data_IF_249906958089
#
_entry.id   IF_249906958089
#
_cell.length_a   1.000
_cell.length_b   1.000
_cell.length_c   1.000
_cell.angle_alpha   90.00
_cell.angle_beta   90.00
_cell.angle_gamma   90.00
#
_symmetry.space_group_name_H-M   'P 1'
#
loop_
_entity.id
_entity.type
_entity.pdbx_description
1 polymer ?
#
# COMPACT_ATOMS: atom_id res chain seq x y z
N UNK A 1 -22.88 -9.04 4.25
CA UNK A 1 -24.07 -10.00 4.36
C UNK A 1 -23.49 -11.64 5.64
N UNK A 2 -22.74 -11.45 5.42
CA UNK A 2 -22.20 -13.02 6.27
C UNK A 2 -22.37 -12.46 7.68
N UNK A 3 -21.88 -11.37 8.34
CA UNK A 3 -21.94 -10.84 9.46
C UNK A 3 -23.07 -10.92 10.23
N UNK A 4 -24.22 -10.07 9.06
CA UNK A 4 -25.50 -10.01 9.17
C UNK A 4 -26.44 -11.68 9.76
N UNK A 5 -26.06 -12.67 8.54
CA UNK A 5 -26.48 -13.67 8.59
C UNK A 5 -25.91 -14.10 10.12
N UNK A 6 -24.57 -14.12 10.30
CA UNK A 6 -24.41 -15.03 12.09
C UNK A 6 -24.85 -14.21 13.18
N UNK A 7 -25.14 -12.98 13.10
CA UNK A 7 -26.47 -12.38 14.14
C UNK A 7 -27.70 -12.48 13.96
N UNK A 8 -28.10 -13.72 12.92
CA UNK A 8 -29.53 -13.95 12.40
C UNK A 8 -29.54 -15.48 12.94
N UNK A 9 -28.55 -15.72 12.84
CA UNK A 9 -28.22 -17.05 14.00
C UNK A 9 -28.09 -16.99 15.05
N UNK A 10 -28.03 -15.98 16.01
CA UNK A 10 -27.77 -15.85 17.28
C UNK A 10 -26.84 -15.44 17.54
N UNK A 11 -25.45 -15.66 17.07
CA UNK A 11 -24.37 -15.69 17.21
C UNK A 11 -24.15 -13.68 17.79
N UNK A 12 -23.26 -13.70 18.57
CA UNK A 12 -22.36 -12.44 19.34
C UNK A 12 -21.56 -12.35 18.98
N UNK A 13 -21.06 -11.24 17.86
CA UNK A 13 -19.80 -10.98 17.36
C UNK A 13 -19.08 -9.71 18.26
N UNK A 14 -17.53 -10.16 18.22
CA UNK A 14 -16.57 -9.32 18.51
C UNK A 14 -15.63 -9.14 17.40
N UNK A 15 -15.63 -7.89 16.42
CA UNK A 15 -15.14 -7.40 16.03
C UNK A 15 -13.97 -6.50 16.20
N UNK A 16 -12.56 -6.94 15.63
CA UNK A 16 -11.69 -5.36 15.68
C UNK A 16 -10.84 -5.46 14.89
N UNK A 17 -11.05 -4.02 14.46
CA UNK A 17 -11.18 -3.46 13.43
C UNK A 17 -11.02 -1.63 12.96
N UNK A 18 -10.35 -1.43 11.90
CA UNK A 18 -9.96 0.10 11.75
C UNK A 18 -10.80 1.11 10.59
N UNK A 19 -11.31 -0.12 10.32
CA UNK A 19 -12.19 0.37 8.96
C UNK A 19 -13.44 0.71 9.40
N UNK A 20 -14.10 1.30 9.66
CA UNK A 20 -15.59 1.62 10.38
C UNK A 20 -16.56 1.62 9.42
N UNK A 21 -16.56 1.96 8.06
CA UNK A 21 -17.42 2.68 7.19
C UNK A 21 -18.32 1.42 7.15
N UNK A 22 -17.89 -0.07 6.90
CA UNK A 22 -18.77 -0.76 6.43
C UNK A 22 -19.40 -1.84 7.62
N UNK A 23 -19.06 -1.38 9.14
CA UNK A 23 -19.40 -1.15 9.97
C UNK A 23 -20.48 -0.46 10.73
N UNK A 24 -20.79 0.53 10.01
CA UNK A 24 -21.73 1.56 10.76
C UNK A 24 -23.32 1.30 10.67
N UNK A 25 -23.48 0.30 9.72
CA UNK A 25 -24.84 0.24 9.58
C UNK A 25 -25.17 -1.53 10.32
N UNK A 26 -23.90 -1.79 10.64
CA UNK A 26 -24.13 -3.79 11.15
C UNK A 26 -23.76 -3.63 12.53
N UNK A 27 -23.23 -2.83 13.31
CA UNK A 27 -22.49 -2.87 14.50
C UNK A 27 -23.73 -2.34 15.50
N UNK A 28 -23.74 -2.85 16.57
CA UNK A 28 -25.23 -2.01 17.72
C UNK A 28 -24.04 -1.14 18.44
N UNK A 29 -22.92 -1.61 18.91
CA UNK A 29 -21.66 -0.74 19.53
C UNK A 29 -20.22 -0.66 19.38
N UNK A 30 -20.01 0.30 19.29
CA UNK A 30 -18.04 0.95 19.04
C UNK A 30 -17.94 0.89 20.51
N UNK A 31 -16.40 0.03 20.69
CA UNK A 31 -15.56 0.33 21.84
C UNK A 31 -14.29 0.96 21.29
N UNK A 32 -13.90 1.88 21.93
CA UNK A 32 -12.75 2.81 21.52
C UNK A 32 -11.65 2.51 22.30
N UNK A 33 -10.76 1.74 21.74
CA UNK A 33 -9.18 1.08 22.86
C UNK A 33 -8.18 2.54 21.98
N UNK A 34 -7.90 2.45 23.25
CA UNK A 34 -5.98 3.22 23.04
C UNK A 34 -5.59 2.79 24.63
N UNK A 35 -3.85 2.75 24.51
CA UNK A 35 -3.18 2.37 25.34
C UNK A 35 -3.66 1.25 26.27
N UNK A 36 -4.03 0.22 25.68
CA UNK A 36 -4.52 -0.98 26.11
C UNK A 36 -5.98 -0.98 26.95
N UNK A 37 -6.49 0.14 26.89
CA UNK A 37 -7.47 0.62 27.81
C UNK A 37 -9.05 0.38 26.84
N UNK A 38 -10.13 0.77 27.55
CA UNK A 38 -11.72 1.25 26.77
C UNK A 38 -11.30 2.21 26.80
N UNK A 39 -11.78 3.67 26.18
CA UNK A 39 -11.67 5.19 26.36
C UNK A 39 -13.21 5.54 26.46
N UNK A 40 -13.96 4.63 25.33
CA UNK A 40 -15.27 5.06 25.64
C UNK A 40 -15.76 3.50 25.14
N UNK A 41 -17.47 3.89 24.95
CA UNK A 41 -18.67 3.30 24.36
C UNK A 41 -19.46 4.05 23.88
N UNK A 42 -19.71 3.43 22.62
CA UNK A 42 -20.30 4.34 21.83
C UNK A 42 -21.50 3.50 20.70
N UNK A 43 -22.65 4.20 21.16
CA UNK A 43 -23.94 3.29 19.87
C UNK A 43 -23.00 3.45 18.52
N UNK A 44 -24.01 3.28 17.56
CA UNK A 44 -23.61 3.21 16.10
C UNK A 44 -24.38 4.79 15.52
N UNK A 45 -25.63 5.47 16.21
CA UNK A 45 -25.98 6.55 16.09
C UNK A 45 -24.71 8.05 16.88
N UNK A 46 -24.09 7.49 17.74
CA UNK A 46 -23.24 8.45 18.84
C UNK A 46 -22.00 8.22 17.55
N UNK A 47 -21.38 7.04 17.27
CA UNK A 47 -20.27 7.25 16.54
C UNK A 47 -20.34 7.59 14.98
N UNK A 48 -21.57 7.94 14.14
CA UNK A 48 -22.04 8.30 13.49
C UNK A 48 -21.83 9.66 13.58
N UNK A 49 -22.10 10.71 14.89
CA UNK A 49 -22.28 12.00 15.04
C UNK A 49 -21.04 12.45 15.34
N UNK A 50 -19.93 11.30 15.49
CA UNK A 50 -18.19 12.17 15.99
C UNK A 50 -17.94 13.27 15.02
N UNK A 51 -17.37 14.64 15.34
CA UNK A 51 -16.62 15.52 14.36
C UNK A 51 -15.16 15.15 13.77
N UNK A 52 -14.58 15.73 12.99
CA UNK A 52 -13.56 14.91 12.49
C UNK A 52 -12.40 15.26 13.26
N UNK A 53 -12.03 16.27 14.41
CA UNK A 53 -11.64 16.29 15.30
C UNK A 53 -11.94 15.73 16.93
N UNK A 54 -13.06 15.10 16.93
CA UNK A 54 -13.08 14.07 17.52
C UNK A 54 -12.54 12.46 17.39
N UNK A 55 -12.93 12.50 16.00
CA UNK A 55 -12.24 11.51 15.05
C UNK A 55 -10.88 11.48 15.04
N UNK A 56 -10.32 12.30 15.35
CA UNK A 56 -8.56 12.97 15.21
C UNK A 56 -8.00 12.53 16.55
N UNK A 57 -8.68 12.97 17.80
CA UNK A 57 -8.97 12.88 19.11
C UNK A 57 -8.76 11.45 19.64
N UNK A 58 -9.66 10.73 19.15
CA UNK A 58 -9.79 9.23 18.91
C UNK A 58 -8.94 8.13 17.97
N UNK A 59 -8.12 8.60 16.93
CA UNK A 59 -7.39 7.87 16.30
C UNK A 59 -8.17 7.00 15.10
N UNK A 60 -9.37 7.56 15.10
CA UNK A 60 -10.75 6.68 14.66
C UNK A 60 -10.82 7.12 13.10
N UNK A 61 -10.75 6.45 12.38
CA UNK A 61 -11.45 6.46 10.73
C UNK A 61 -12.57 6.52 10.47
N UNK A 62 -13.30 7.91 9.46
CA UNK A 62 -14.58 7.95 9.20
C UNK A 62 -15.61 6.90 9.17
N UNK A 63 -16.19 6.75 9.34
CA UNK A 63 -17.55 5.75 9.12
C UNK A 63 -18.15 6.24 7.72
N UNK A 64 -18.32 7.68 7.60
CA UNK A 64 -18.78 7.77 6.05
C UNK A 64 -18.02 8.54 5.00
N UNK A 65 -18.07 7.56 3.97
CA UNK A 65 -17.25 7.91 3.04
C UNK A 65 -16.92 9.39 2.24
N UNK A 66 -18.43 9.57 2.12
CA UNK A 66 -18.88 10.53 1.65
C UNK A 66 -17.75 12.08 2.11
N UNK A 67 -17.38 11.87 3.18
CA UNK A 67 -16.89 12.70 4.18
C UNK A 67 -15.47 13.02 4.01
N UNK A 68 -14.73 12.04 3.05
CA UNK A 68 -13.42 12.15 2.76
C UNK A 68 -13.13 13.35 1.34
N UNK A 69 -12.35 14.60 1.97
CA UNK A 69 -12.44 15.51 0.98
C UNK A 69 -11.03 14.66 0.54
N UNK A 70 -11.01 14.49 -1.18
CA UNK A 70 -9.65 14.70 -2.12
C UNK A 70 -9.02 15.79 -2.55
N UNK A 71 -7.82 15.90 -2.31
CA UNK A 71 -6.81 17.20 -2.44
C UNK A 71 -7.38 17.38 -3.94
N UNK A 72 -7.63 19.03 -4.28
CA UNK A 72 -7.88 18.71 -6.03
C UNK A 72 -6.14 18.49 -6.52
N UNK A 73 -6.29 17.44 -7.54
CA UNK A 73 -5.10 17.21 -7.94
C UNK A 73 -4.90 17.96 -9.45
N UNK A 74 -3.45 18.16 -9.30
CA UNK A 74 -3.12 19.34 -10.76
C UNK A 74 -3.10 18.46 -11.79
N UNK A 75 -3.92 18.77 -12.85
CA UNK A 75 -4.29 17.67 -13.86
C UNK A 75 -3.04 17.99 -14.49
N UNK A 76 -2.18 16.56 -14.77
CA UNK A 76 -0.97 16.14 -15.71
C UNK A 76 -0.83 16.40 -17.13
N UNK A 77 0.04 17.88 -17.56
CA UNK A 77 0.08 18.13 -18.71
C UNK A 77 0.08 16.80 -19.83
N UNK A 78 -1.05 17.15 -20.94
CA UNK A 78 -1.51 16.01 -21.75
C UNK A 78 0.07 15.74 -22.50
N UNK A 79 1.01 16.27 -22.61
CA UNK A 79 2.44 15.78 -23.59
C UNK A 79 3.12 15.36 -22.49
N UNK A 80 2.86 15.57 -20.98
CA UNK A 80 3.83 14.09 -20.21
C UNK A 80 4.47 13.19 -21.24
N UNK A 81 5.81 12.74 -21.11
CA UNK A 81 6.46 11.65 -21.50
C UNK A 81 5.75 10.20 -21.48
N UNK A 82 5.81 8.97 -21.68
CA UNK A 82 5.55 7.88 -21.03
C UNK A 82 6.68 7.05 -20.53
N UNK A 83 6.15 6.88 -19.33
CA UNK A 83 7.35 6.21 -18.07
C UNK A 83 6.96 4.86 -18.42
N UNK A 84 6.44 4.09 -18.48
CA UNK A 84 5.64 3.01 -18.71
C UNK A 84 4.59 2.89 -19.57
N UNK A 85 5.22 1.50 -20.54
CA UNK A 85 4.21 1.21 -21.77
C UNK A 85 4.37 -0.58 -21.58
N UNK A 86 3.39 -1.16 -21.16
CA UNK A 86 3.24 -2.52 -20.93
C UNK A 86 2.28 -2.85 -22.58
N UNK A 87 2.45 -3.87 -23.20
CA UNK A 87 2.09 -4.06 -24.56
C UNK A 87 1.90 -5.55 -25.04
N UNK A 88 -0.05 -6.11 -25.21
CA UNK A 88 0.46 -7.25 -25.46
C UNK A 88 0.66 -8.60 -24.16
N UNK A 89 1.26 -7.57 -22.92
CA UNK A 89 1.62 -8.74 -22.32
C UNK A 89 1.43 -9.73 -21.84
N UNK A 90 1.63 -11.14 -21.83
CA UNK A 90 1.24 -12.55 -21.50
C UNK A 90 1.79 -13.32 -20.42
N UNK A 91 1.22 -14.22 -19.69
CA UNK A 91 1.55 -14.71 -18.43
C UNK A 91 1.47 -16.12 -18.05
N UNK A 92 1.44 -17.10 -17.52
CA UNK A 92 1.18 -18.57 -17.49
C UNK A 92 2.05 -18.77 -16.31
N UNK A 93 1.49 -19.25 -14.95
CA UNK A 93 2.28 -19.33 -14.00
C UNK A 93 3.03 -21.14 -14.09
N UNK A 94 2.29 -22.05 -15.19
CA UNK A 94 2.53 -23.08 -15.31
C UNK A 94 2.47 -23.50 -16.48
N UNK A 95 2.81 -24.53 -17.08
CA UNK A 95 2.55 -25.24 -18.57
C UNK A 95 1.04 -26.11 -18.46
N UNK A 96 0.26 -25.82 -17.50
CA UNK A 96 -1.12 -26.73 -17.47
C UNK A 96 -2.28 -25.75 -17.17
N UNK A 97 -1.26 -24.55 -16.43
CA UNK A 97 -2.48 -23.01 -16.02
C UNK A 97 -2.54 -22.43 -16.93
N UNK A 98 -4.29 -22.24 -17.31
CA UNK A 98 -4.84 -21.15 -18.52
C UNK A 98 -3.83 -19.94 -17.81
N UNK A 99 -3.65 -18.91 -19.21
CA UNK A 99 -3.19 -17.83 -18.93
C UNK A 99 -3.33 -16.80 -17.90
N UNK A 100 -2.67 -16.30 -17.15
CA UNK A 100 -3.45 -15.16 -15.99
C UNK A 100 -3.45 -14.12 -16.32
N UNK A 101 -2.38 -13.52 -17.69
CA UNK A 101 -2.86 -12.34 -18.25
C UNK A 101 -2.81 -12.78 -19.80
N UNK A 102 -3.85 -12.25 -20.42
CA UNK A 102 -3.98 -12.84 -22.20
C UNK A 102 -3.62 -11.47 -22.82
N UNK A 103 -2.55 -11.14 -22.99
CA UNK A 103 -2.71 -10.06 -23.45
C UNK A 103 -2.73 -8.27 -22.97
N UNK A 104 -2.16 -8.20 -22.24
CA UNK A 104 -2.60 -6.86 -21.14
C UNK A 104 -1.29 -5.45 -21.84
N UNK A 105 -2.28 -4.66 -22.18
CA UNK A 105 -1.77 -3.37 -22.72
C UNK A 105 -2.33 -2.34 -21.92
N UNK A 106 -1.25 -1.57 -21.73
CA UNK A 106 -1.46 0.20 -20.78
C UNK A 106 -0.26 0.88 -20.85
N UNK A 107 -0.77 1.92 -20.81
CA UNK A 107 0.51 3.40 -20.52
C UNK A 107 0.47 4.24 -19.33
N UNK A 108 1.52 4.19 -18.89
CA UNK A 108 1.68 5.51 -18.01
C UNK A 108 2.83 6.49 -17.82
N UNK A 109 1.92 7.35 -17.48
CA UNK A 109 2.48 8.80 -17.50
C UNK A 109 4.11 8.91 -16.71
N UNK A 110 5.15 10.06 -17.11
CA UNK A 110 5.84 10.80 -16.21
C UNK A 110 5.01 11.29 -14.87
N UNK A 111 5.48 10.99 -13.33
CA UNK A 111 4.33 11.61 -12.53
C UNK A 111 3.20 11.20 -12.25
N UNK A 112 2.65 10.09 -12.74
CA UNK A 112 1.17 9.98 -12.75
C UNK A 112 1.24 8.92 -11.72
N UNK A 113 -0.13 8.80 -11.17
CA UNK A 113 -0.31 7.91 -9.72
C UNK A 113 -1.40 7.03 -10.54
N UNK A 114 -1.74 6.11 -10.98
CA UNK A 114 -2.28 4.73 -11.10
C UNK A 114 -2.97 4.03 -10.39
N UNK A 115 -3.89 3.83 -9.72
CA UNK A 115 -4.92 2.97 -9.52
C UNK A 115 -5.30 1.54 -10.24
N UNK A 116 -4.19 0.49 -9.66
CA UNK A 116 -4.93 -0.66 -10.83
C UNK A 116 -5.68 -1.22 -9.70
N UNK A 117 -7.25 -1.57 -10.44
CA UNK A 117 -8.43 -2.31 -9.78
C UNK A 117 -9.02 -3.08 -10.29
N UNK A 118 -9.61 -4.06 -9.61
CA UNK A 118 -10.45 -5.76 -10.04
C UNK A 118 -10.21 -6.24 -9.10
N UNK A 119 -11.38 -7.86 -9.18
CA UNK A 119 -11.81 -8.32 -8.38
C UNK A 119 -10.48 -9.58 -7.99
N UNK A 120 -10.19 -9.90 -6.79
CA UNK A 120 -9.33 -10.72 -6.69
C UNK A 120 -8.87 -12.26 -7.12
N UNK A 121 -7.47 -12.14 -7.62
CA UNK A 121 -7.15 -13.38 -8.74
C UNK A 121 -7.01 -12.80 -10.22
N UNK A 122 -7.22 -11.47 -10.46
CA UNK A 122 -7.71 -11.08 -12.07
C UNK A 122 -6.16 -10.74 -12.39
N UNK A 123 -4.81 -10.88 -11.88
CA UNK A 123 -3.76 -10.60 -12.14
C UNK A 123 -3.50 -9.52 -11.89
N UNK A 124 -3.38 -8.82 -11.02
CA UNK A 124 -3.14 -6.95 -10.62
C UNK A 124 -1.92 -6.87 -10.17
N UNK A 125 -1.04 -8.25 -8.75
CA UNK A 125 -0.04 -8.28 -8.04
C UNK A 125 1.10 -9.58 -9.97
N UNK A 126 0.15 -9.96 -10.67
CA UNK A 126 0.98 -10.90 -11.12
C UNK A 126 1.62 -10.04 -12.16
N UNK A 127 1.07 -8.61 -12.61
CA UNK A 127 1.29 -7.78 -14.11
C UNK A 127 2.43 -6.72 -12.86
N UNK A 128 2.26 -6.17 -11.60
CA UNK A 128 2.81 -5.85 -10.81
C UNK A 128 4.29 -6.68 -10.84
N UNK A 129 4.62 -7.48 -10.78
CA UNK A 129 5.65 -8.55 -10.70
C UNK A 129 6.68 -8.50 -11.75
N UNK A 130 5.80 -8.61 -13.06
CA UNK A 130 6.19 -8.80 -14.72
C UNK A 130 7.18 -7.20 -14.64
N UNK A 131 6.13 -6.26 -14.36
CA UNK A 131 6.75 -4.76 -14.64
C UNK A 131 8.10 -4.70 -13.45
N UNK A 132 7.88 -5.04 -12.30
CA UNK A 132 9.19 -5.12 -11.48
C UNK A 132 10.68 -6.10 -11.75
N UNK A 133 10.01 -6.56 -13.18
CA UNK A 133 11.27 -7.71 -13.42
C UNK A 133 11.25 -9.19 -12.42
N UNK A 134 10.40 -9.72 -11.32
CA UNK A 134 10.30 -10.65 -10.81
C UNK A 134 9.76 -12.05 -11.55
N UNK A 135 9.36 -11.60 -12.54
CA UNK A 135 8.89 -12.35 -13.35
C UNK A 135 9.05 -12.02 -14.97
N UNK A 136 8.91 -13.26 -15.85
CA UNK A 136 9.43 -12.83 -16.81
C UNK A 136 8.18 -12.95 -18.21
N UNK A 137 7.24 -12.31 -18.79
CA UNK A 137 6.48 -12.15 -19.66
C UNK A 137 6.63 -13.62 -20.53
N UNK A 138 5.60 -14.44 -20.88
CA UNK A 138 5.76 -15.57 -22.24
C UNK A 138 5.51 -14.98 -22.99
N UNK A 139 4.77 -13.61 -23.03
CA UNK A 139 5.29 -12.74 -24.60
C UNK A 139 4.68 -11.51 -24.35
N UNK A 140 4.49 -10.47 -25.31
CA UNK A 140 4.30 -9.18 -24.90
C UNK A 140 5.50 -8.46 -24.96
N UNK A 141 5.86 -7.27 -24.49
CA UNK A 141 6.71 -6.44 -24.30
C UNK A 141 6.68 -5.18 -23.25
N UNK A 142 7.56 -4.81 -22.32
CA UNK A 142 7.48 -4.07 -21.06
C UNK A 142 8.63 -2.69 -21.26
N UNK A 143 8.16 -1.74 -21.66
CA UNK A 143 9.20 -0.62 -22.14
C UNK A 143 9.29 0.44 -21.07
N UNK A 144 10.50 1.07 -20.51
CA UNK A 144 10.27 2.03 -19.49
C UNK A 144 11.16 3.18 -20.38
N UNK A 145 10.85 4.42 -20.51
CA UNK A 145 10.95 5.53 -20.85
C UNK A 145 11.40 5.72 -22.52
N UNK A 146 10.28 5.27 -23.43
CA UNK A 146 10.09 4.33 -24.24
C UNK A 146 11.73 3.33 -25.02
N UNK A 147 12.54 2.67 -23.91
CA UNK A 147 12.81 1.32 -24.29
C UNK A 147 12.64 0.62 -23.89
N UNK A 148 12.58 -0.60 -24.62
CA UNK A 148 12.33 -2.35 -24.22
C UNK A 148 13.45 -2.74 -22.97
N UNK A 149 12.63 -3.25 -21.88
CA UNK A 149 13.37 -3.56 -20.89
C UNK A 149 13.11 -5.35 -20.86
N UNK A 150 14.66 -5.96 -20.14
CA UNK A 150 14.70 -7.51 -20.06
C UNK A 150 14.35 -7.01 -18.58
N UNK A 151 14.07 -8.57 -17.51
CA UNK A 151 13.90 -8.53 -16.42
C UNK A 151 15.21 -7.87 -15.32
N UNK A 152 16.26 -7.71 -16.03
CA UNK A 152 17.46 -7.17 -14.61
C UNK A 152 17.19 -5.64 -14.96
N UNK A 153 16.98 -5.28 -16.14
CA UNK A 153 17.12 -3.74 -16.45
C UNK A 153 15.56 -3.31 -15.74
N UNK A 154 14.76 -4.23 -15.61
CA UNK A 154 13.19 -3.61 -15.07
C UNK A 154 13.66 -3.19 -13.50
N UNK A 155 14.67 -4.44 -12.95
CA UNK A 155 14.94 -5.10 -11.14
C UNK A 155 15.67 -3.33 -11.11
N UNK A 156 16.18 -2.95 -11.59
CA UNK A 156 16.98 -1.68 -11.31
C UNK A 156 16.45 -0.49 -11.24
N UNK A 157 15.28 -0.36 -12.10
CA UNK A 157 14.29 0.53 -12.47
C UNK A 157 13.10 0.61 -11.68
N UNK A 158 12.64 -0.19 -11.08
CA UNK A 158 11.30 -0.53 -10.48
C UNK A 158 11.67 -0.96 -8.99
N UNK A 159 10.50 -0.40 -8.24
CA UNK A 159 10.68 -0.47 -6.83
C UNK A 159 9.79 -1.11 -6.67
N UNK A 160 9.25 -2.28 -5.82
CA UNK A 160 8.01 -3.44 -6.00
C UNK A 160 7.95 -3.83 -4.05
N UNK A 161 6.45 -3.19 -3.93
CA UNK A 161 6.54 -3.65 -2.27
C UNK A 161 5.35 -4.34 -2.39
N UNK A 162 5.42 -5.63 -1.75
CA UNK A 162 4.87 -6.49 -1.40
C UNK A 162 3.94 -6.09 -0.52
N UNK A 163 2.52 -6.38 -0.91
CA UNK A 163 1.08 -6.43 -0.06
C UNK A 163 1.71 -6.97 1.56
N UNK A 164 2.50 -7.97 1.63
CA UNK A 164 2.86 -8.45 2.92
C UNK A 164 4.33 -8.01 2.89
N UNK A 165 4.36 -6.62 4.06
CA UNK A 165 5.85 -5.79 4.24
C UNK A 165 6.92 -6.65 4.51
N UNK A 166 6.29 -7.30 5.78
CA UNK A 166 7.71 -8.24 6.29
C UNK A 166 8.02 -9.15 5.74
N UNK A 167 7.64 -9.51 4.56
CA UNK A 167 8.65 -10.21 3.17
C UNK A 167 9.72 -9.38 2.95
N UNK A 168 9.91 -8.08 3.08
CA UNK A 168 11.09 -7.22 2.15
C UNK A 168 12.19 -6.53 3.48
N UNK A 169 11.90 -7.07 4.38
CA UNK A 169 12.71 -6.91 5.66
C UNK A 169 14.04 -7.71 5.29
N UNK A 170 15.22 -7.08 5.58
CA UNK A 170 16.04 -8.04 5.31
C UNK A 170 17.34 -7.54 7.09
N UNK A 171 17.06 -6.59 7.48
CA UNK A 171 18.14 -6.00 8.31
C UNK A 171 17.68 -5.84 10.06
N UNK A 172 18.32 -5.98 10.70
CA UNK A 172 18.47 -5.77 12.18
C UNK A 172 17.64 -4.63 12.91
N UNK A 173 17.46 -3.43 12.30
CA UNK A 173 17.11 -2.16 12.55
C UNK A 173 16.23 -1.48 11.46
N UNK A 174 15.03 -0.97 12.02
CA UNK A 174 14.01 0.29 10.77
C UNK A 174 15.17 1.21 10.22
N UNK A 175 16.29 1.45 10.95
CA UNK A 175 17.30 2.55 10.23
C UNK A 175 18.02 2.08 9.42
N UNK A 176 18.52 0.88 10.07
CA UNK A 176 19.19 -0.34 8.88
C UNK A 176 18.71 -0.26 7.72
N UNK A 177 17.55 -0.62 7.47
CA UNK A 177 16.28 -1.17 6.58
C UNK A 177 16.21 0.12 5.76
N UNK A 178 15.86 1.13 6.59
CA UNK A 178 16.19 2.44 5.43
C UNK A 178 17.50 3.04 4.68
N UNK A 179 18.97 2.51 5.26
CA UNK A 179 20.16 2.57 4.80
C UNK A 179 20.39 1.39 3.85
N UNK A 180 19.56 0.72 3.75
CA UNK A 180 19.73 -0.71 3.00
C UNK A 180 19.78 -0.23 1.70
N UNK A 181 21.29 -0.49 1.12
CA UNK A 181 21.32 -0.40 -0.64
C UNK A 181 21.81 0.94 -0.85
N UNK A 182 21.86 2.00 0.01
CA UNK A 182 22.19 2.89 -0.35
C UNK A 182 23.53 3.99 -0.10
N UNK A 183 24.20 4.69 -0.35
CA UNK A 183 25.31 5.39 0.07
C UNK A 183 25.43 6.06 1.30
N UNK A 184 25.28 5.93 2.27
CA UNK A 184 25.04 6.87 3.55
C UNK A 184 26.06 7.54 3.72
N UNK A 185 25.50 9.01 3.49
CA UNK A 185 26.17 10.35 3.42
C UNK A 185 25.59 11.25 4.12
N UNK A 186 26.33 12.57 5.01
CA UNK A 186 25.39 12.79 6.15
C UNK A 186 24.22 13.73 5.51
N UNK A 187 24.60 14.21 4.11
CA UNK A 187 22.92 14.51 3.80
C UNK A 187 21.67 13.76 3.86
N UNK A 188 21.91 12.37 3.42
CA UNK A 188 21.03 11.28 3.23
C UNK A 188 20.58 10.38 4.96
N UNK A 189 21.66 10.80 5.92
CA UNK A 189 21.18 10.79 7.03
C UNK A 189 20.65 11.51 7.69
N UNK A 190 20.43 12.72 7.36
CA UNK A 190 19.75 13.69 7.67
C UNK A 190 18.07 13.75 6.89
N UNK A 191 18.59 13.54 6.00
CA UNK A 191 17.03 12.89 5.24
C UNK A 191 16.33 11.99 5.92
N UNK A 192 16.91 11.23 6.26
CA UNK A 192 16.02 10.03 7.27
C UNK A 192 15.72 9.61 8.43
N UNK A 193 16.64 10.85 8.96
CA UNK A 193 16.31 11.12 10.39
C UNK A 193 15.08 12.09 10.13
N UNK A 194 14.72 12.63 9.31
CA UNK A 194 13.99 13.99 9.54
C UNK A 194 12.56 13.32 8.66
N UNK A 195 12.80 12.42 7.79
CA UNK A 195 11.47 11.59 7.42
C UNK A 195 10.85 10.60 8.83
N UNK A 196 11.74 10.07 9.18
CA UNK A 196 11.53 9.09 10.89
C UNK A 196 10.69 9.92 11.29
N UNK A 197 11.26 10.96 11.96
CA UNK A 197 10.51 12.15 12.85
C UNK A 197 9.30 12.66 12.23
N UNK A 198 8.87 12.68 11.02
CA UNK A 198 7.54 13.05 10.66
C UNK A 198 6.69 11.49 10.07
N UNK A 199 6.97 10.77 10.02
CA UNK A 199 6.45 9.72 10.47
C UNK A 199 6.32 8.77 11.86
N UNK A 200 6.40 9.94 12.60
CA UNK A 200 6.67 9.30 14.02
C UNK A 200 6.99 7.61 14.50
N UNK A 201 8.01 7.51 13.91
CA UNK A 201 9.16 6.30 13.86
C UNK A 201 10.30 6.86 14.52
N UNK A 202 10.77 7.99 15.05
CA UNK A 202 11.77 8.24 15.33
C UNK A 202 12.17 7.75 16.36
N UNK A 203 11.50 7.23 17.74
CA UNK A 203 11.82 5.94 18.73
C UNK A 203 11.76 4.66 18.47
N UNK A 204 11.78 4.18 17.62
CA UNK A 204 11.62 2.93 16.62
C UNK A 204 12.82 2.61 15.95
N UNK A 205 13.80 3.87 15.65
CA UNK A 205 14.58 3.27 14.42
C UNK A 205 15.58 2.62 15.22
N UNK A 206 15.98 1.80 16.15
CA UNK A 206 16.77 0.93 16.57
C UNK A 206 16.29 -0.42 16.66
N UNK A 207 14.74 -0.68 16.62
CA UNK A 207 14.36 -1.26 17.13
C UNK A 207 13.89 -2.63 15.51
N UNK A 208 14.31 -4.15 15.90
CA UNK A 208 13.86 -4.63 14.76
C UNK A 208 12.50 -4.73 13.95
N UNK A 209 12.48 -4.31 12.27
CA UNK A 209 11.09 -4.28 11.45
C UNK A 209 10.26 -5.07 12.04
N UNK A 210 10.40 -6.86 12.62
CA UNK A 210 9.49 -7.23 12.95
C UNK A 210 8.32 -7.39 14.25
N UNK A 211 9.26 -6.16 15.06
CA UNK A 211 8.63 -5.88 16.51
C UNK A 211 7.86 -4.48 16.05
N UNK A 212 7.60 -4.29 14.75
CA UNK A 212 6.50 -3.32 14.72
C UNK A 212 5.32 -3.67 14.62
N UNK A 213 4.60 -2.48 14.48
CA UNK A 213 2.63 -3.09 14.41
C UNK A 213 2.69 -2.88 12.83
N UNK A 214 1.74 -3.80 12.28
CA UNK A 214 1.21 -3.33 11.17
C UNK A 214 1.01 -2.08 9.92
N UNK A 215 0.76 -1.32 10.85
CA UNK A 215 0.99 0.43 10.40
C UNK A 215 2.28 0.55 10.80
N UNK A 216 2.98 0.63 11.69
CA UNK A 216 4.20 1.16 11.40
C UNK A 216 4.81 0.33 10.03
N UNK A 217 4.90 -1.00 9.90
CA UNK A 217 5.64 -1.63 8.78
C UNK A 217 4.89 -1.09 7.81
N UNK A 218 3.94 -0.83 7.53
CA UNK A 218 3.47 -0.03 5.75
C UNK A 218 4.70 1.63 5.70
N UNK A 219 3.99 1.50 7.24
CA UNK A 219 5.11 3.59 7.21
C UNK A 219 6.65 3.02 6.51
N UNK A 220 7.06 2.04 7.00
CA UNK A 220 8.68 1.52 6.90
C UNK A 220 8.55 1.12 5.53
N UNK A 221 7.95 0.71 5.09
CA UNK A 221 7.89 0.65 3.32
C UNK A 221 7.76 1.87 2.69
N UNK A 222 6.94 2.44 3.21
CA UNK A 222 6.42 3.71 2.08
C UNK A 222 8.12 4.79 2.37
N UNK A 223 8.69 4.84 3.99
CA UNK A 223 9.64 5.81 3.88
C UNK A 223 10.74 5.11 2.51
N UNK A 224 11.06 3.66 2.47
CA UNK A 224 11.72 3.09 1.85
C UNK A 224 11.67 3.42 0.39
N UNK A 225 10.58 3.54 -0.42
CA UNK A 225 10.11 3.82 -1.58
C UNK A 225 10.55 5.09 -1.68
N UNK A 226 9.95 6.22 -0.70
CA UNK A 226 10.70 7.65 -0.66
C UNK A 226 11.96 7.96 -1.10
N UNK A 227 12.85 7.18 -0.04
CA UNK A 227 14.53 7.15 -0.09
C UNK A 227 15.08 6.26 -1.25
N UNK A 228 14.21 5.91 -2.14
CA UNK A 228 14.66 4.65 -3.27
C UNK A 228 14.70 5.79 -4.24
N UNK A 229 16.01 5.79 -5.23
CA UNK A 229 16.43 6.17 -6.35
C UNK A 229 15.70 5.35 -7.78
N UNK A 230 15.11 4.78 -7.29
CA UNK A 230 13.86 4.15 -8.55
C UNK A 230 13.22 4.75 -9.17
N UNK A 231 12.90 5.27 -10.13
CA UNK A 231 11.76 5.97 -10.75
C UNK A 231 10.47 5.76 -11.05
N UNK A 232 10.52 4.37 -10.57
CA UNK A 232 9.00 3.64 -10.70
C UNK A 232 8.69 3.26 -9.85
N UNK A 233 7.51 3.39 -8.62
CA UNK A 233 7.48 2.69 -7.68
C UNK A 233 6.19 1.98 -7.90
N UNK A 234 5.96 0.73 -7.72
CA UNK A 234 4.23 -0.18 -7.28
C UNK A 234 4.20 -0.93 -5.75
N UNK A 235 3.00 -0.20 -5.45
CA UNK A 235 2.58 -0.75 -4.40
C UNK A 235 1.39 -1.74 -4.76
N UNK A 236 2.06 -2.89 -4.09
CA UNK A 236 0.76 -3.86 -4.05
C UNK A 236 0.34 -4.40 -3.42
#
# INVERSE_FOLDING_TARGET
>A
EILLALKKQGKTLLLSEHRLYYLADIADEFWVMADGEIKGKYTAAEAKAFSAEQRQTLSLRTLDLAEITVPEKEPLPKTAPTALAVSDVRYTYGRKAGDTLSGVSFSVREHEIVGLVGANGCGKTTIGKLIAGLYRPSGGRIMLFGKPQNPKQLQKQVLFILQEAEFQFFTGSVLHELQYGHVVTPEFEAKTEALLKSMDMWDCRDRHPFSLSGGQMQRLTLMMAYLSDKPIVILD
#
